data_IF_390177567959
#
_entry.id   IF_390177567959
#
_cell.length_a   1.000
_cell.length_b   1.000
_cell.length_c   1.000
_cell.angle_alpha   90.00
_cell.angle_beta   90.00
_cell.angle_gamma   90.00
#
_symmetry.space_group_name_H-M   'P 1'
#
loop_
_entity.id
_entity.type
_entity.pdbx_description
1 polymer ?
#
# COMPACT_ATOMS: atom_id res chain seq x y z
N UNK A 1 14.25 11.41 -26.96
CA UNK A 1 13.24 10.84 -25.65
C UNK A 1 12.98 9.73 -26.12
N UNK A 2 13.88 8.35 -25.50
CA UNK A 2 12.75 7.03 -25.94
C UNK A 2 12.76 6.75 -24.30
N UNK A 3 11.16 6.06 -23.90
CA UNK A 3 10.71 5.70 -22.61
C UNK A 3 11.52 6.29 -21.22
N UNK A 4 11.41 6.95 -20.88
CA UNK A 4 11.55 7.31 -19.29
C UNK A 4 11.15 7.13 -18.56
N UNK A 5 10.16 6.11 -18.66
CA UNK A 5 9.64 5.05 -17.76
C UNK A 5 10.31 3.69 -17.60
N UNK A 6 11.62 3.65 -16.91
CA UNK A 6 12.47 3.02 -16.30
C UNK A 6 11.69 1.69 -15.39
N UNK A 7 11.89 0.45 -15.14
CA UNK A 7 11.31 -0.23 -14.17
C UNK A 7 11.75 0.41 -12.97
N UNK A 8 10.63 1.09 -12.19
CA UNK A 8 10.90 0.78 -10.48
C UNK A 8 10.41 -0.62 -10.05
N UNK A 9 11.04 -1.37 -9.88
CA UNK A 9 10.43 -3.06 -9.06
C UNK A 9 10.29 -2.54 -7.23
N UNK A 10 8.88 -3.04 -7.51
CA UNK A 10 7.79 -2.32 -6.13
C UNK A 10 7.78 -3.34 -5.57
N UNK A 11 8.09 -3.50 -4.11
CA UNK A 11 7.94 -4.17 -3.17
C UNK A 11 6.52 -4.18 -2.51
N UNK A 12 5.56 -4.74 -2.65
CA UNK A 12 4.08 -4.63 -1.84
C UNK A 12 3.91 -5.68 -1.28
N UNK A 13 3.14 -5.86 0.16
CA UNK A 13 3.00 -6.55 1.28
C UNK A 13 1.80 -5.89 1.66
N UNK A 14 1.08 -7.45 2.21
CA UNK A 14 -0.04 -7.12 2.63
C UNK A 14 -0.07 -7.47 4.28
N UNK A 15 -0.11 -6.64 5.13
CA UNK A 15 0.06 -7.30 6.63
C UNK A 15 -0.99 -7.13 7.38
N UNK A 16 -0.75 -7.90 8.31
CA UNK A 16 -2.00 -7.96 9.11
C UNK A 16 -2.32 -7.21 10.52
N UNK A 17 -1.39 -6.49 10.53
CA UNK A 17 -1.26 -6.00 12.15
C UNK A 17 -0.74 -4.90 12.00
N UNK A 18 -0.30 -3.88 13.12
CA UNK A 18 0.27 -2.83 13.49
C UNK A 18 1.72 -3.25 13.92
N UNK A 19 2.23 -4.32 14.42
CA UNK A 19 3.32 -4.81 14.85
C UNK A 19 4.01 -4.99 13.65
N UNK A 20 3.35 -5.46 12.62
CA UNK A 20 4.09 -5.99 11.23
C UNK A 20 4.37 -4.62 10.27
N UNK A 21 3.35 -3.50 10.27
CA UNK A 21 3.60 -2.33 9.80
C UNK A 21 4.83 -1.39 10.68
N UNK A 22 5.15 -1.61 11.80
CA UNK A 22 5.97 -0.76 12.19
C UNK A 22 7.19 -1.36 12.06
N UNK A 23 7.15 -2.81 12.11
CA UNK A 23 8.26 -3.75 11.37
C UNK A 23 9.05 -3.01 9.91
N UNK A 24 8.10 -3.16 8.98
CA UNK A 24 8.16 -2.58 7.49
C UNK A 24 8.13 -1.05 7.52
N UNK A 25 8.06 -0.38 8.77
CA UNK A 25 8.53 1.16 8.70
C UNK A 25 9.97 1.45 9.01
N UNK A 26 10.30 0.34 9.98
CA UNK A 26 11.77 0.14 10.41
C UNK A 26 12.60 0.22 9.56
N UNK A 27 12.02 -0.85 8.62
CA UNK A 27 13.23 -1.34 7.43
C UNK A 27 13.22 -0.80 6.19
N UNK A 28 11.94 0.25 5.61
CA UNK A 28 11.90 1.08 4.13
C UNK A 28 11.59 1.77 3.69
N UNK A 29 12.09 2.47 2.87
CA UNK A 29 12.71 3.54 1.83
C UNK A 29 12.20 3.85 -0.23
N UNK A 30 10.92 3.91 -0.72
CA UNK A 30 10.25 4.78 -0.21
C UNK A 30 8.92 5.84 -1.20
N UNK A 31 7.46 5.94 -1.32
CA UNK A 31 6.74 6.16 -2.55
C UNK A 31 6.44 7.55 -2.84
N UNK A 32 5.65 8.16 -4.07
CA UNK A 32 5.14 8.80 -4.74
C UNK A 32 4.04 8.00 -4.76
N UNK A 33 2.97 8.60 -5.55
CA UNK A 33 1.64 7.86 -5.63
C UNK A 33 1.76 6.88 -6.14
N UNK A 34 0.44 5.55 -4.98
CA UNK A 34 0.11 4.56 -5.39
C UNK A 34 -1.03 4.47 -6.42
N UNK A 35 -1.25 3.42 -7.41
CA UNK A 35 -2.27 2.77 -8.06
C UNK A 35 -2.94 1.80 -7.59
N UNK A 36 -4.41 1.93 -7.33
CA UNK A 36 -4.63 0.45 -6.94
C UNK A 36 -5.91 -0.30 -7.65
N UNK A 37 -5.96 -1.26 -7.80
CA UNK A 37 -6.96 -2.49 -8.14
C UNK A 37 -7.80 -3.05 -7.31
N UNK A 38 -8.80 -2.96 -8.43
CA UNK A 38 -10.39 -2.96 -7.34
C UNK A 38 -10.34 -3.93 -6.44
N UNK A 39 -9.08 -5.23 -6.93
CA UNK A 39 -9.41 -6.37 -5.61
C UNK A 39 -8.42 -5.72 -4.01
N UNK A 40 -7.08 -5.44 -4.46
CA UNK A 40 -6.46 -4.56 -3.50
C UNK A 40 -7.85 -3.88 -2.42
N UNK A 41 -8.43 -3.16 -3.11
CA UNK A 41 -9.64 -2.65 -2.39
C UNK A 41 -10.38 -3.29 -1.62
N UNK A 42 -10.94 -4.59 -2.01
CA UNK A 42 -11.31 -5.97 -1.08
C UNK A 42 -10.34 -6.47 -0.15
N UNK A 43 -9.15 -6.60 -0.34
CA UNK A 43 -8.03 -7.49 0.35
C UNK A 43 -8.24 -6.21 1.66
N UNK A 44 -8.18 -4.56 1.57
CA UNK A 44 -8.00 -3.46 2.63
C UNK A 44 -9.93 -3.54 3.35
N UNK A 45 -11.07 -3.76 2.60
CA UNK A 45 -12.22 -4.22 3.30
C UNK A 45 -12.32 -5.03 4.74
N UNK A 46 -11.06 -6.33 4.26
CA UNK A 46 -11.34 -7.08 4.91
C UNK A 46 -10.40 -7.38 6.36
N UNK A 47 -9.97 -5.73 6.76
CA UNK A 47 -8.93 -5.27 7.28
C UNK A 47 -7.12 -5.42 7.13
N UNK A 48 -7.14 -5.73 5.78
CA UNK A 48 -5.47 -5.93 5.77
C UNK A 48 -4.86 -4.56 5.16
N UNK A 49 -3.68 -4.38 5.79
CA UNK A 49 -3.05 -3.07 5.48
C UNK A 49 -2.04 -3.40 4.06
N UNK A 50 -2.22 -2.37 3.53
CA UNK A 50 -1.03 -2.20 2.24
C UNK A 50 -0.16 -1.61 2.23
N UNK A 51 1.40 -1.99 2.30
CA UNK A 51 2.41 -1.69 2.54
C UNK A 51 3.24 -1.77 1.33
N UNK A 52 4.01 -1.09 0.72
CA UNK A 52 4.82 -0.45 -0.33
C UNK A 52 5.66 0.59 -0.35
N UNK A 53 6.98 0.30 -0.96
CA UNK A 53 7.95 1.43 -1.23
C UNK A 53 8.63 1.01 -3.07
N UNK A 54 9.57 2.15 -3.41
CA UNK A 54 10.24 1.88 -4.78
C UNK A 54 11.34 2.70 -4.11
N UNK A 55 12.40 1.72 -4.93
CA UNK A 55 13.75 2.29 -4.78
C UNK A 55 14.88 3.37 -4.91
N UNK A 56 14.35 4.74 -5.40
CA UNK A 56 14.84 5.98 -5.87
C UNK A 56 15.10 6.91 -4.71
N UNK A 57 13.84 6.74 -3.15
CA UNK A 57 13.85 7.76 -2.31
C UNK A 57 13.58 7.21 -0.70
N UNK A 58 13.43 8.34 0.25
CA UNK A 58 13.68 7.95 1.87
C UNK A 58 12.47 8.13 2.95
N UNK A 59 11.54 6.88 3.02
CA UNK A 59 10.46 7.31 3.43
C UNK A 59 9.53 5.84 3.21
N UNK A 60 8.65 5.52 4.11
CA UNK A 60 7.85 3.99 4.12
C UNK A 60 6.29 3.77 4.51
N UNK A 61 5.43 3.17 3.60
CA UNK A 61 3.75 3.91 3.19
C UNK A 61 2.92 2.52 3.58
N UNK A 62 2.18 2.89 4.33
CA UNK A 62 1.34 2.08 4.49
C UNK A 62 -0.33 2.77 4.63
N UNK A 63 -1.20 2.04 3.86
CA UNK A 63 -2.40 2.70 3.68
C UNK A 63 -3.51 1.18 4.42
N UNK A 64 -4.51 1.85 5.14
CA UNK A 64 -5.23 0.63 5.74
C UNK A 64 -6.76 1.85 5.67
N UNK A 65 -7.94 1.13 5.69
CA UNK A 65 -9.13 1.62 5.98
C UNK A 65 -9.61 2.01 7.47
N UNK A 66 -10.02 3.44 7.90
CA UNK A 66 -10.96 3.29 8.74
C UNK A 66 -12.26 2.37 8.64
N UNK A 67 -13.08 2.33 9.97
CA UNK A 67 -14.27 1.66 9.72
C UNK A 67 -15.40 2.03 8.83
N UNK A 68 -15.66 3.20 9.07
CA UNK A 68 -16.79 4.31 8.08
C UNK A 68 -16.18 4.36 6.85
N UNK A 69 -14.99 3.91 6.45
CA UNK A 69 -14.49 3.87 4.99
C UNK A 69 -14.95 2.01 4.82
N UNK A 70 -15.03 1.29 5.50
CA UNK A 70 -15.15 -0.21 5.09
C UNK A 70 -16.63 -0.07 4.91
N UNK A 71 -17.30 0.32 5.98
CA UNK A 71 -18.40 0.16 6.21
C UNK A 71 -19.35 0.58 4.88
N UNK A 72 -18.79 2.16 3.97
CA UNK A 72 -18.85 2.24 2.83
C UNK A 72 -18.76 1.49 1.83
N UNK A 73 -17.67 1.12 1.55
CA UNK A 73 -17.06 0.22 0.38
C UNK A 73 -17.46 -1.19 0.49
N UNK A 74 -18.50 -1.78 1.28
CA UNK A 74 -18.87 -2.91 2.02
C UNK A 74 -20.39 -2.71 0.93
N UNK A 75 -20.75 -1.84 0.90
CA UNK A 75 -21.77 -1.14 0.16
C UNK A 75 -21.86 -0.47 -1.26
N UNK A 76 -20.64 -1.00 -1.59
CA UNK A 76 -20.50 -1.25 -3.37
C UNK A 76 -19.27 -2.11 -3.80
N UNK A 77 -19.49 -2.96 -2.96
CA UNK A 77 -18.25 -4.05 -3.64
C UNK A 77 -18.76 -5.33 -3.00
#
# INVERSE_FOLDING_TARGET
>A
MKNELAYFETDFQWLNNESEVDSFHGDYFSAETLSMSLDDLKEMVRGKYLAWTFEEKEYSHVLYLDDDAKEFLKGLL
#
